data_IF_920761060167
#
_entry.id   IF_920761060167
#
_cell.length_a   1.000
_cell.length_b   1.000
_cell.length_c   1.000
_cell.angle_alpha   90.00
_cell.angle_beta   90.00
_cell.angle_gamma   90.00
#
_symmetry.space_group_name_H-M   'P 1'
#
loop_
_entity.id
_entity.type
_entity.pdbx_description
1 polymer ?
#
# COMPACT_ATOMS: atom_id res chain seq x y z
N UNK A 1 7.46 20.68 -1.06
CA UNK A 1 7.89 20.05 -2.40
C UNK A 1 6.67 18.64 -2.91
N UNK A 2 5.64 19.20 -3.88
CA UNK A 2 5.47 17.70 -3.90
C UNK A 2 5.67 17.03 -4.93
N UNK A 3 5.55 15.71 -4.43
CA UNK A 3 5.59 14.65 -5.06
C UNK A 3 4.95 14.37 -6.56
N UNK A 4 5.41 13.96 -6.99
CA UNK A 4 5.17 13.12 -8.61
C UNK A 4 4.23 12.22 -8.34
N UNK A 5 3.79 11.70 -7.24
CA UNK A 5 3.27 10.39 -6.88
C UNK A 5 1.48 11.16 -6.22
N UNK A 6 2.14 12.49 -5.76
CA UNK A 6 0.84 13.00 -4.79
C UNK A 6 -0.05 13.59 -6.07
N UNK A 7 0.58 14.94 -6.68
CA UNK A 7 0.44 15.05 -8.16
C UNK A 7 -0.50 14.77 -8.97
N UNK A 8 -0.23 13.14 -9.48
CA UNK A 8 -1.20 12.15 -9.87
C UNK A 8 -2.33 12.09 -9.12
N UNK A 9 -2.14 11.23 -7.70
CA UNK A 9 -3.42 11.41 -7.33
C UNK A 9 -4.39 12.15 -7.01
N UNK A 10 -3.53 13.55 -6.54
CA UNK A 10 -4.38 14.91 -7.11
C UNK A 10 -5.21 15.29 -8.60
N UNK A 11 -4.72 15.13 -9.03
CA UNK A 11 -4.80 15.06 -10.73
C UNK A 11 -5.90 14.19 -11.27
N UNK A 12 -6.88 12.34 -10.14
CA UNK A 12 -7.33 11.90 -10.73
C UNK A 12 -8.41 11.82 -10.42
N UNK A 13 -9.06 12.84 -11.04
CA UNK A 13 -10.73 12.68 -11.05
C UNK A 13 -11.51 11.67 -11.07
N UNK A 14 -10.94 10.58 -11.26
CA UNK A 14 -11.85 9.02 -11.72
C UNK A 14 -11.96 8.29 -10.80
N UNK A 15 -10.60 8.43 -10.20
CA UNK A 15 -9.91 7.38 -9.26
C UNK A 15 -9.00 6.25 -9.69
N UNK A 16 -9.03 6.18 -10.88
CA UNK A 16 -8.38 4.86 -11.65
C UNK A 16 -6.78 4.77 -11.46
N UNK A 17 -6.08 5.51 -11.18
CA UNK A 17 -4.51 5.93 -10.55
C UNK A 17 -4.60 5.80 -8.79
N UNK A 18 -5.86 5.85 -8.45
CA UNK A 18 -5.82 5.45 -6.96
C UNK A 18 -5.72 4.41 -7.15
N UNK A 19 -6.83 3.52 -7.54
CA UNK A 19 -6.98 2.17 -7.47
C UNK A 19 -6.40 1.21 -8.08
N UNK A 20 -5.45 1.57 -8.97
CA UNK A 20 -4.22 0.58 -9.65
C UNK A 20 -3.54 0.83 -8.54
N UNK A 21 -3.22 1.71 -7.86
CA UNK A 21 -2.07 1.65 -6.65
C UNK A 21 -2.73 0.71 -5.67
N UNK A 22 -3.80 0.42 -5.33
CA UNK A 22 -4.35 -0.12 -4.09
C UNK A 22 -4.68 -1.71 -4.72
N UNK A 23 -4.94 -1.89 -5.51
CA UNK A 23 -5.03 -3.30 -6.10
C UNK A 23 -3.39 -3.49 -6.23
N UNK A 24 -2.02 -3.02 -6.22
CA UNK A 24 -0.42 -3.22 -6.15
C UNK A 24 -0.31 -3.70 -4.59
N UNK A 25 -1.22 -3.06 -3.62
CA UNK A 25 -1.43 -3.00 -2.26
C UNK A 25 -1.94 -4.08 -1.56
N UNK A 26 -3.15 -4.05 -2.11
CA UNK A 26 -3.79 -5.69 -2.16
C UNK A 26 -3.37 -6.90 -2.21
N UNK A 27 -2.18 -6.56 -3.75
CA UNK A 27 -1.54 -7.71 -4.16
C UNK A 27 -0.70 -8.31 -3.20
N UNK A 28 0.57 -7.11 -3.07
CA UNK A 28 1.43 -7.40 -2.11
C UNK A 28 1.17 -7.79 -0.99
N UNK A 29 -0.18 -7.43 -0.30
CA UNK A 29 -0.42 -7.65 1.16
C UNK A 29 -0.78 -9.21 1.33
N UNK A 30 -1.06 -10.09 -0.26
CA UNK A 30 -1.44 -11.35 -0.15
C UNK A 30 -0.59 -11.97 -0.50
N UNK A 31 0.52 -11.64 -1.06
CA UNK A 31 1.47 -12.17 -1.18
C UNK A 31 2.36 -12.61 0.44
N UNK A 32 2.83 -11.58 0.68
CA UNK A 32 3.13 -11.47 1.86
C UNK A 32 2.44 -12.11 3.73
N UNK A 33 1.05 -12.14 3.05
CA UNK A 33 0.12 -13.15 4.10
C UNK A 33 -0.18 -14.40 3.62
N UNK A 34 0.43 -14.72 2.18
CA UNK A 34 0.71 -16.46 1.78
C UNK A 34 2.26 -16.85 2.58
N UNK A 35 3.34 -15.80 2.35
CA UNK A 35 4.30 -16.69 3.10
C UNK A 35 4.28 -16.23 4.50
N UNK A 36 3.99 -15.82 5.44
CA UNK A 36 3.78 -15.58 7.14
C UNK A 36 2.63 -16.82 7.41
N UNK A 37 1.93 -17.75 6.22
CA UNK A 37 0.95 -18.54 6.81
C UNK A 37 1.84 -20.29 6.19
N UNK A 38 2.62 -20.06 5.61
CA UNK A 38 3.80 -21.24 5.17
C UNK A 38 4.86 -21.34 6.41
N UNK A 39 4.77 -20.23 7.67
CA UNK A 39 5.69 -20.71 8.79
C UNK A 39 7.01 -20.26 8.25
N UNK A 40 7.30 -18.80 8.84
CA UNK A 40 8.70 -18.38 8.41
C UNK A 40 9.14 -18.33 9.61
N UNK A 41 10.44 -18.55 9.26
CA UNK A 41 11.71 -17.92 10.84
C UNK A 41 11.38 -16.49 11.34
N UNK A 42 11.77 -16.56 12.68
CA UNK A 42 11.08 -15.39 13.64
C UNK A 42 11.08 -14.48 13.40
N UNK A 43 12.86 -13.84 12.24
CA UNK A 43 13.32 -12.40 11.86
C UNK A 43 13.01 -12.24 10.69
N UNK A 44 12.29 -13.10 9.64
CA UNK A 44 11.29 -13.16 8.99
C UNK A 44 10.02 -12.23 8.89
N UNK A 45 9.74 -13.48 10.08
CA UNK A 45 8.15 -13.15 10.68
C UNK A 45 7.67 -11.66 10.88
N UNK A 46 9.06 -10.64 11.48
CA UNK A 46 9.07 -9.47 12.27
C UNK A 46 9.00 -8.57 11.01
N UNK A 47 9.84 -9.06 9.76
CA UNK A 47 10.29 -7.70 8.90
C UNK A 47 8.70 -8.37 7.75
N UNK A 48 8.21 -9.42 7.69
CA UNK A 48 6.91 -9.00 6.82
C UNK A 48 6.04 -8.61 7.69
N UNK A 49 5.67 -9.12 8.99
CA UNK A 49 4.53 -8.27 9.55
C UNK A 49 4.85 -6.81 9.85
N UNK A 50 5.85 -5.92 9.91
CA UNK A 50 6.26 -4.74 9.49
C UNK A 50 6.25 -4.21 8.21
N UNK A 51 6.00 -5.02 6.93
CA UNK A 51 6.30 -4.42 5.76
C UNK A 51 4.73 -4.67 5.56
N UNK A 52 3.81 -5.65 6.03
CA UNK A 52 2.41 -5.92 5.68
C UNK A 52 1.36 -4.49 6.36
N UNK A 53 2.38 -4.23 7.46
CA UNK A 53 1.97 -3.06 8.31
C UNK A 53 2.21 -1.67 7.47
N UNK A 54 2.99 -1.20 6.64
CA UNK A 54 3.40 -0.24 5.76
C UNK A 54 2.53 -0.56 4.59
N UNK A 55 2.27 -1.30 4.31
CA UNK A 55 0.89 -1.17 3.34
C UNK A 55 -0.19 -0.95 4.03
N UNK A 56 -0.33 -1.36 4.94
CA UNK A 56 -1.42 -1.09 5.11
C UNK A 56 -2.18 0.71 5.99
N UNK A 57 -1.11 1.19 6.33
CA UNK A 57 -0.59 2.52 6.16
C UNK A 57 -0.29 3.57 5.12
N UNK A 58 0.02 2.79 4.33
CA UNK A 58 0.24 3.57 2.84
C UNK A 58 -0.93 3.62 2.22
N UNK A 59 -1.86 2.87 2.13
CA UNK A 59 -3.14 2.35 2.27
C UNK A 59 -4.10 3.68 2.46
N UNK A 60 -4.05 4.22 3.17
CA UNK A 60 -4.66 5.26 4.44
C UNK A 60 -4.36 6.66 3.63
N UNK A 61 -2.79 6.81 3.31
CA UNK A 61 -2.40 7.71 2.90
C UNK A 61 -2.51 8.10 1.41
N UNK A 62 -2.74 6.93 0.07
CA UNK A 62 -3.37 7.03 -0.78
C UNK A 62 -4.25 7.49 -0.60
N UNK A 63 -5.74 7.10 0.02
CA UNK A 63 -7.00 7.46 0.37
C UNK A 63 -6.83 9.39 0.58
N UNK A 64 -6.02 9.31 2.21
CA UNK A 64 -5.80 10.57 2.49
C UNK A 64 -5.66 11.99 1.53
N UNK A 65 -4.49 10.94 0.43
CA UNK A 65 -3.65 12.63 -0.53
C UNK A 65 -5.04 12.77 -1.63
N UNK A 66 -5.66 11.29 -1.78
CA UNK A 66 -6.63 12.08 -3.00
C UNK A 66 -7.70 12.38 -2.41
N UNK A 67 -8.49 12.27 -1.50
CA UNK A 67 -9.75 13.23 -0.60
C UNK A 67 -8.98 14.55 -0.27
N UNK A 68 -7.86 14.84 -0.56
CA UNK A 68 -7.40 16.24 -0.05
C UNK A 68 -7.07 16.90 -1.00
N UNK A 69 -8.08 17.86 -1.29
CA UNK A 69 -8.59 18.99 -2.35
C UNK A 69 -7.73 20.33 -2.06
#
# INVERSE_FOLDING_TARGET
MVLQLEQNLKNDVSGIYKNEILEKFSQAASEVRFELNQGVEPEEYDKLSRFLKAIEVGTEVVEQVWTQK
#
